data_IF_990868668663
#
_entry.id   IF_990868668663
#
_cell.length_a   1.000
_cell.length_b   1.000
_cell.length_c   1.000
_cell.angle_alpha   90.00
_cell.angle_beta   90.00
_cell.angle_gamma   90.00
#
_symmetry.space_group_name_H-M   'P 1'
#
loop_
_entity.id
_entity.type
_entity.pdbx_description
1 polymer ?
#
# COMPACT_ATOMS: atom_id res chain seq x y z
N UNK A 1 9.66 6.55 7.31
CA UNK A 1 9.24 6.15 8.66
C UNK A 1 10.37 7.06 9.51
N UNK A 2 9.58 7.65 10.94
CA UNK A 2 9.40 8.57 11.70
C UNK A 2 9.39 7.93 12.96
N UNK A 3 10.74 8.61 13.91
CA UNK A 3 10.03 8.19 15.64
C UNK A 3 9.96 9.54 16.21
N UNK A 4 8.55 9.30 16.86
CA UNK A 4 8.51 10.39 18.15
C UNK A 4 8.14 10.22 19.23
N UNK A 5 8.46 10.50 20.40
CA UNK A 5 8.00 10.19 21.49
C UNK A 5 7.88 8.59 21.49
N UNK A 6 9.06 8.15 20.95
CA UNK A 6 8.98 6.27 21.29
C UNK A 6 8.19 5.83 20.82
N UNK A 7 7.03 6.19 19.53
CA UNK A 7 6.17 5.40 18.61
C UNK A 7 6.82 5.81 17.60
N UNK A 8 6.10 5.07 16.48
CA UNK A 8 6.81 4.94 15.25
C UNK A 8 5.77 5.86 14.14
N UNK A 9 5.76 6.15 13.36
CA UNK A 9 4.64 6.31 12.19
C UNK A 9 5.19 6.64 10.84
N UNK A 10 5.08 6.01 10.00
CA UNK A 10 4.95 5.94 8.53
C UNK A 10 4.08 6.56 7.45
N UNK A 11 4.64 6.30 6.05
CA UNK A 11 3.72 6.33 4.88
C UNK A 11 4.92 6.56 3.57
N UNK A 12 4.17 5.80 2.47
CA UNK A 12 4.96 5.96 1.12
C UNK A 12 3.86 6.77 0.13
N UNK A 13 4.21 7.21 -0.32
CA UNK A 13 3.72 7.96 -1.79
C UNK A 13 4.19 8.08 -3.08
N UNK A 14 3.80 7.71 -3.86
CA UNK A 14 4.23 7.78 -5.18
C UNK A 14 3.40 8.75 -5.87
N UNK A 15 4.70 9.50 -7.09
CA UNK A 15 4.62 11.22 -7.74
C UNK A 15 5.12 10.22 -8.91
N UNK A 16 4.16 11.01 -9.75
CA UNK A 16 4.38 10.99 -11.27
C UNK A 16 5.28 12.43 -11.68
N UNK A 17 6.45 11.99 -12.50
CA UNK A 17 7.03 13.37 -12.75
C UNK A 17 6.95 13.68 -14.60
N UNK A 18 6.40 14.74 -15.06
CA UNK A 18 6.04 14.93 -16.18
C UNK A 18 5.22 14.02 -16.73
N UNK A 19 5.34 14.13 -18.47
CA UNK A 19 4.55 13.10 -18.68
C UNK A 19 5.04 11.79 -18.63
N UNK A 20 3.80 10.55 -18.49
CA UNK A 20 4.15 9.35 -18.50
C UNK A 20 3.03 8.41 -19.23
N UNK A 21 3.27 7.34 -20.01
CA UNK A 21 2.46 6.66 -20.16
C UNK A 21 0.95 6.37 -19.92
N UNK A 22 0.17 6.37 -20.58
CA UNK A 22 -1.30 6.06 -19.68
C UNK A 22 -1.77 5.03 -18.78
N UNK A 23 -0.78 3.81 -19.33
CA UNK A 23 -0.42 2.74 -18.83
C UNK A 23 -0.09 2.56 -17.00
N UNK A 24 0.92 3.94 -16.61
CA UNK A 24 1.87 4.11 -15.64
C UNK A 24 0.92 4.68 -14.66
N UNK A 25 0.16 5.98 -15.45
CA UNK A 25 -1.20 6.49 -14.86
C UNK A 25 -2.27 5.19 -14.19
N UNK A 26 -2.25 4.78 -15.02
CA UNK A 26 -3.34 3.84 -14.59
C UNK A 26 -2.83 2.55 -13.02
N UNK A 27 -1.62 2.33 -13.24
CA UNK A 27 -0.71 1.60 -12.28
C UNK A 27 -1.34 2.21 -11.00
N UNK A 28 -0.79 3.40 -10.94
CA UNK A 28 -0.69 4.48 -10.16
C UNK A 28 -2.00 4.63 -9.30
N UNK A 29 -3.23 5.00 -10.08
CA UNK A 29 -4.67 4.88 -10.06
C UNK A 29 -4.95 3.35 -9.02
N UNK A 30 -4.73 2.75 -9.54
CA UNK A 30 -5.18 0.75 -9.03
C UNK A 30 -4.28 0.97 -8.11
N UNK A 31 -3.32 1.42 -8.07
CA UNK A 31 -2.14 1.16 -6.61
C UNK A 31 -3.04 1.74 -5.62
N UNK A 32 -3.72 2.96 -5.64
CA UNK A 32 -3.63 3.77 -4.73
C UNK A 32 -5.25 3.87 -4.24
N UNK A 33 -6.00 3.00 -5.54
CA UNK A 33 -7.32 2.62 -5.09
C UNK A 33 -7.40 0.98 -4.27
N UNK A 34 -6.45 0.70 -4.41
CA UNK A 34 -6.29 -1.03 -3.93
C UNK A 34 -6.02 -0.65 -1.92
N UNK A 35 -5.45 -0.07 -2.00
CA UNK A 35 -4.69 0.62 -0.55
C UNK A 35 -6.04 0.90 0.25
N UNK A 36 -7.00 1.86 -0.61
CA UNK A 36 -8.26 2.23 0.35
C UNK A 36 -9.53 0.93 0.48
N UNK A 37 -9.22 0.13 -0.53
CA UNK A 37 -10.09 -1.13 -0.56
C UNK A 37 -9.67 -2.02 0.54
N UNK A 38 -8.41 -1.91 0.41
CA UNK A 38 -7.59 -3.08 2.15
C UNK A 38 -7.96 -2.28 3.24
N UNK A 39 -8.13 -0.67 3.21
CA UNK A 39 -8.58 -0.02 4.46
C UNK A 39 -9.90 -0.40 4.67
N UNK A 40 -10.96 -0.41 3.73
CA UNK A 40 -11.99 -0.95 4.07
C UNK A 40 -12.44 -2.14 5.06
N UNK A 41 -11.12 -2.66 4.97
CA UNK A 41 -11.49 -4.75 5.24
C UNK A 41 -10.76 -4.42 6.25
N UNK A 42 -10.02 -2.96 7.70
CA UNK A 42 -9.22 -3.25 8.48
C UNK A 42 -10.23 -2.95 9.17
N UNK A 43 -10.93 -3.40 10.22
CA UNK A 43 -12.21 -3.22 11.22
C UNK A 43 -12.43 -4.40 12.04
N UNK A 44 -12.30 -4.36 13.03
CA UNK A 44 -12.53 -5.28 14.04
C UNK A 44 -13.38 -6.61 14.12
N UNK A 45 -12.87 -7.44 14.48
CA UNK A 45 -13.99 -8.65 13.78
C UNK A 45 -13.44 -9.39 12.67
N UNK A 46 -13.00 -8.54 11.23
CA UNK A 46 -12.63 -8.88 10.28
C UNK A 46 -11.10 -9.44 10.78
N UNK A 47 -10.31 -10.22 9.48
CA UNK A 47 -9.15 -10.69 9.17
C UNK A 47 -8.42 -10.33 8.15
N UNK A 48 -7.03 -10.50 8.46
CA UNK A 48 -5.69 -9.83 7.99
C UNK A 48 -5.98 -10.40 6.52
N UNK A 49 -6.71 -11.76 5.82
CA UNK A 49 -6.86 -12.14 4.63
C UNK A 49 -7.85 -11.47 4.45
N UNK A 50 -8.65 -11.02 4.68
CA UNK A 50 -9.83 -9.70 3.99
C UNK A 50 -9.47 -8.48 3.41
N UNK A 51 -8.47 -7.99 3.86
CA UNK A 51 -7.21 -7.05 3.03
C UNK A 51 -6.65 -7.42 2.62
N UNK A 52 -5.72 -8.45 2.63
CA UNK A 52 -4.81 -9.18 1.71
C UNK A 52 -5.63 -9.28 0.22
N UNK A 53 -6.69 -10.38 0.60
CA UNK A 53 -7.85 -10.58 -0.72
C UNK A 53 -8.39 -9.08 -1.76
N UNK A 54 -8.64 -7.99 -0.64
CA UNK A 54 -9.46 -7.04 -1.26
C UNK A 54 -8.17 -6.23 -2.42
N UNK A 55 -7.27 -6.27 -1.84
CA UNK A 55 -5.90 -5.78 -2.25
C UNK A 55 -5.80 -6.57 -4.31
N UNK A 56 -5.22 -7.77 -3.51
CA UNK A 56 -5.11 -8.25 -4.17
C UNK A 56 -6.20 -9.06 -5.77
N UNK A 57 -7.33 -9.19 -5.53
CA UNK A 57 -8.46 -9.40 -5.77
C UNK A 57 -8.86 -7.73 -7.13
N UNK A 58 -8.88 -6.56 -6.75
CA UNK A 58 -8.61 -5.34 -7.59
C UNK A 58 -6.98 -5.70 -8.62
N UNK A 59 -6.35 -5.45 -7.64
CA UNK A 59 -5.29 -5.05 -8.69
C UNK A 59 -4.54 -6.44 -9.48
N UNK A 60 -4.60 -7.84 -9.10
CA UNK A 60 -3.87 -8.93 -9.93
C UNK A 60 -5.23 -9.72 -10.80
N UNK A 61 -6.69 -9.44 -9.82
CA UNK A 61 -7.55 -10.70 -10.45
C UNK A 61 -8.37 -9.52 -11.93
N UNK A 62 -8.75 -8.44 -11.21
CA UNK A 62 -9.42 -7.72 -12.07
C UNK A 62 -8.61 -6.43 -12.87
N UNK A 63 -7.42 -6.36 -12.69
CA UNK A 63 -6.56 -5.55 -13.74
C UNK A 63 -4.74 -5.81 -14.45
N UNK A 64 -4.83 -7.56 -13.71
CA UNK A 64 -3.75 -8.14 -14.65
C UNK A 64 -2.76 -7.60 -13.90
N UNK A 65 -2.25 -6.95 -12.90
CA UNK A 65 -0.52 -6.16 -12.35
C UNK A 65 0.01 -7.84 -11.20
N UNK A 66 0.96 -7.47 -11.02
CA UNK A 66 1.91 -8.08 -10.50
C UNK A 66 1.72 -7.81 -8.72
N UNK A 67 1.24 -8.38 -7.84
CA UNK A 67 1.57 -8.08 -5.99
C UNK A 67 2.59 -8.57 -5.59
N UNK A 68 3.15 -7.45 -5.02
CA UNK A 68 4.50 -8.55 -4.62
C UNK A 68 4.20 -8.90 -3.67
N UNK A 69 5.36 -10.58 -3.27
CA UNK A 69 4.68 -11.00 -2.35
C UNK A 69 6.11 -11.15 -1.66
N UNK A 70 7.11 -10.45 -1.23
CA UNK A 70 8.22 -10.55 -0.85
C UNK A 70 8.04 -9.42 0.23
N UNK A 71 7.72 -8.47 -0.17
CA UNK A 71 7.30 -7.74 1.00
C UNK A 71 5.92 -7.09 1.26
N UNK A 72 5.45 -6.91 2.93
CA UNK A 72 4.39 -7.14 2.84
C UNK A 72 4.28 -5.83 4.02
N UNK A 73 3.05 -5.51 4.53
CA UNK A 73 2.90 -4.73 5.54
C UNK A 73 2.89 -5.53 6.93
N UNK A 74 2.91 -4.47 7.40
CA UNK A 74 2.80 -5.62 9.39
C UNK A 74 2.34 -4.50 10.25
N UNK A 75 2.55 -4.96 11.95
CA UNK A 75 1.66 -4.26 12.51
C UNK A 75 3.20 -3.12 12.98
N UNK A 76 2.69 -1.74 13.93
CA UNK A 76 3.39 -0.64 13.74
C UNK A 76 3.52 -0.29 15.39
N UNK A 77 4.44 0.57 16.05
CA UNK A 77 3.67 0.83 17.28
C UNK A 77 5.25 1.69 17.99
N UNK A 78 6.11 0.49 18.94
CA UNK A 78 7.20 0.95 18.97
C UNK A 78 8.68 0.68 18.37
N UNK A 79 8.57 -0.35 17.75
CA UNK A 79 8.90 -0.69 16.60
C UNK A 79 8.46 -0.37 15.04
N UNK A 80 9.37 -0.46 14.09
CA UNK A 80 8.97 -0.16 12.82
C UNK A 80 7.99 -1.60 12.46
N UNK A 81 8.81 -2.65 12.20
CA UNK A 81 8.65 -3.71 12.05
C UNK A 81 7.47 -4.58 13.20
N UNK A 82 6.34 -4.61 13.36
CA UNK A 82 5.79 -5.60 14.52
C UNK A 82 5.31 -6.44 13.89
N UNK A 83 4.42 -7.56 14.70
CA UNK A 83 3.01 -8.46 14.32
C UNK A 83 2.15 -8.38 14.11
N UNK A 84 1.24 -8.15 13.63
CA UNK A 84 1.12 -9.34 12.33
C UNK A 84 1.52 -8.66 11.01
N UNK A 85 2.29 -10.04 10.80
CA UNK A 85 2.43 -9.54 9.22
C UNK A 85 0.76 -8.86 7.90
N UNK A 86 0.87 -8.17 7.29
CA UNK A 86 -0.23 -7.61 6.40
C UNK A 86 -0.13 -8.15 4.69
N UNK A 87 0.38 -8.76 4.25
CA UNK A 87 -0.15 -8.98 3.01
C UNK A 87 -0.86 -8.15 2.21
N UNK A 88 -0.45 -8.49 0.65
CA UNK A 88 -1.33 -7.82 -0.32
C UNK A 88 -2.07 -8.38 -0.93
N UNK A 89 -1.80 -10.47 -0.76
CA UNK A 89 -2.55 -11.37 -1.05
C UNK A 89 -3.10 -12.29 -0.51
N UNK A 90 -3.83 -13.32 -0.92
CA UNK A 90 -4.59 -13.77 0.35
C UNK A 90 -5.39 -14.59 0.18
N UNK A 91 -6.48 -14.93 1.10
CA UNK A 91 -7.83 -15.94 0.79
C UNK A 91 -8.81 -15.20 1.89
N UNK A 92 -10.15 -14.72 1.60
CA UNK A 92 -10.85 -13.94 2.31
C UNK A 92 -11.11 -14.84 3.70
N UNK A 93 -11.72 -14.43 4.72
CA UNK A 93 -11.59 -15.27 5.79
C UNK A 93 -10.23 -15.76 6.69
N UNK A 94 -8.82 -15.15 6.63
CA UNK A 94 -7.88 -16.68 7.03
C UNK A 94 -7.00 -15.27 7.75
N UNK A 95 -6.17 -16.06 8.18
CA UNK A 95 -5.16 -15.16 9.04
C UNK A 95 -5.63 -14.63 10.57
N UNK A 96 -4.96 -13.48 10.86
CA UNK A 96 -5.36 -13.31 12.61
C UNK A 96 -6.80 -12.11 12.24
N UNK A 97 -7.49 -12.49 13.33
CA UNK A 97 -8.24 -11.78 13.51
C UNK A 97 -8.12 -10.42 14.20
N UNK A 98 -8.68 -9.79 13.37
CA UNK A 98 -8.16 -8.12 13.74
C UNK A 98 -8.58 -7.53 14.85
N UNK A 99 -8.13 -7.18 16.13
CA UNK A 99 -8.61 -6.85 17.43
C UNK A 99 -8.49 -5.01 17.24
N UNK A 100 -9.63 -4.50 17.89
CA UNK A 100 -9.68 -2.85 17.89
C UNK A 100 -8.55 -2.21 18.36
N UNK A 101 -8.27 -0.94 17.65
CA UNK A 101 -6.93 -0.55 18.48
C UNK A 101 -5.66 -1.23 17.90
N UNK A 102 -5.75 -2.21 17.33
CA UNK A 102 -4.34 -2.84 16.26
C UNK A 102 -3.92 -1.86 15.36
N UNK A 103 -2.93 -1.40 15.45
CA UNK A 103 -1.68 -0.35 14.44
C UNK A 103 -1.45 -1.16 13.30
N UNK A 104 -1.86 -1.00 11.95
CA UNK A 104 -0.73 -1.81 10.83
C UNK A 104 -0.50 -0.78 10.09
N UNK A 105 0.54 -1.52 9.36
CA UNK A 105 0.51 -0.78 7.65
C UNK A 105 -0.02 -1.29 7.25
N UNK A 106 -0.96 -0.48 5.63
CA UNK A 106 -1.22 -1.50 4.67
C UNK A 106 -0.79 -0.80 3.76
N UNK A 107 0.21 -1.48 2.67
CA UNK A 107 1.21 -0.56 1.84
C UNK A 107 1.41 -1.86 0.05
N UNK A 108 0.36 -1.71 0.03
CA UNK A 108 0.46 -2.69 -1.57
C UNK A 108 1.71 -1.73 -2.44
N UNK A 109 2.59 -2.84 -3.03
CA UNK A 109 3.26 -2.46 -3.99
C UNK A 109 3.48 -3.13 -5.63
N UNK A 110 2.93 -2.83 -6.29
CA UNK A 110 1.74 -3.60 -7.46
C UNK A 110 3.19 -2.97 -8.56
N UNK A 111 3.37 -3.80 -9.78
CA UNK A 111 4.10 -3.92 -10.87
C UNK A 111 3.10 -4.14 -11.56
N UNK A 112 3.49 -3.16 -12.85
CA UNK A 112 2.60 -3.40 -14.13
C UNK A 112 3.10 -4.68 -14.49
N UNK A 113 4.31 -5.37 -14.27
CA UNK A 113 4.32 -6.64 -15.49
C UNK A 113 4.08 -7.65 -13.93
N UNK A 114 5.06 -8.67 -14.06
CA UNK A 114 5.11 -9.78 -13.12
C UNK A 114 5.44 -8.85 -11.23
N UNK A 115 5.13 -10.14 -10.87
CA UNK A 115 4.58 -10.25 -9.17
C UNK A 115 6.33 -10.33 -9.08
N UNK A 116 7.42 -10.87 -9.30
CA UNK A 116 8.71 -11.47 -9.03
C UNK A 116 9.91 -10.04 -8.74
N UNK A 117 10.39 -9.73 -7.71
CA UNK A 117 11.30 -8.42 -7.57
C UNK A 117 12.72 -9.69 -7.28
N UNK A 118 13.46 -8.69 -7.34
CA UNK A 118 14.94 -9.26 -6.17
C UNK A 118 15.75 -8.06 -6.06
N UNK A 119 16.26 -8.59 -4.50
CA UNK A 119 17.56 -7.31 -4.17
C UNK A 119 18.42 -7.18 -4.47
N UNK A 120 18.86 -5.82 -4.81
CA UNK A 120 20.24 -5.16 -5.59
C UNK A 120 21.44 -6.01 -4.76
N UNK A 121 22.47 -6.00 -4.58
CA UNK A 121 23.88 -6.36 -4.58
C UNK A 121 24.36 -4.94 -3.00
N UNK A 122 23.55 -4.23 -3.01
CA UNK A 122 23.69 -3.04 -1.77
C UNK A 122 22.63 -3.72 -0.75
N UNK A 123 22.19 -4.64 -0.81
CA UNK A 123 21.34 -5.27 0.29
C UNK A 123 19.63 -4.27 0.74
N UNK A 124 19.66 -3.62 -0.19
CA UNK A 124 18.57 -2.20 0.53
C UNK A 124 17.77 -2.15 -1.18
N UNK A 125 18.19 -1.53 -2.03
CA UNK A 125 17.12 -1.71 -3.32
C UNK A 125 16.28 -2.86 -3.80
N UNK A 126 15.47 -2.39 -4.19
CA UNK A 126 14.28 -3.57 -4.67
C UNK A 126 13.97 -3.79 -5.51
N UNK A 127 13.96 -3.84 -7.13
CA UNK A 127 13.67 -3.82 -8.35
C UNK A 127 12.94 -5.47 -8.92
N UNK A 128 11.85 -4.85 -10.24
CA UNK A 128 11.31 -5.48 -10.55
C UNK A 128 12.00 -6.81 -12.01
N UNK A 129 11.89 -7.81 -11.43
CA UNK A 129 12.61 -9.14 -12.52
C UNK A 129 12.73 -8.82 -13.63
N UNK A 130 11.75 -8.14 -14.45
CA UNK A 130 11.33 -8.01 -15.55
C UNK A 130 11.47 -6.55 -16.01
N UNK A 131 11.65 -5.75 -15.32
CA UNK A 131 12.12 -4.34 -15.69
C UNK A 131 10.85 -3.49 -15.60
N UNK A 132 9.85 -4.01 -15.51
CA UNK A 132 8.61 -3.27 -15.77
C UNK A 132 8.60 -1.93 -14.10
N UNK A 133 7.38 -0.82 -13.99
CA UNK A 133 7.56 0.34 -13.30
C UNK A 133 7.01 -0.62 -12.36
N UNK A 134 6.65 -0.55 -11.04
CA UNK A 134 6.29 -0.54 -9.75
C UNK A 134 6.21 0.53 -8.79
N UNK A 135 4.82 0.46 -8.22
CA UNK A 135 3.67 1.59 -7.57
C UNK A 135 3.80 1.27 -6.37
N UNK A 136 4.31 2.24 -5.20
CA UNK A 136 3.62 1.51 -3.96
C UNK A 136 3.20 3.24 -3.38
N UNK A 137 1.83 2.64 -2.66
CA UNK A 137 1.17 3.73 -1.74
C UNK A 137 1.09 3.28 -0.28
N UNK A 138 1.10 3.90 0.87
CA UNK A 138 0.81 2.89 2.01
C UNK A 138 0.39 4.18 3.52
N UNK A 139 -0.87 3.51 4.16
CA UNK A 139 -1.84 4.24 5.24
C UNK A 139 -1.34 2.98 6.27
N UNK A 140 -1.03 4.06 7.55
CA UNK A 140 -0.90 3.66 9.03
C UNK A 140 -2.30 3.41 9.04
N UNK A 141 -3.01 2.53 9.67
CA UNK A 141 -4.40 2.56 10.07
C UNK A 141 -4.26 2.19 11.42
N UNK A 142 -5.34 2.33 12.43
CA UNK A 142 -5.70 1.89 13.69
C UNK A 142 -7.22 1.40 13.38
N UNK A 143 -7.22 -0.18 13.97
CA UNK A 143 -8.58 -1.11 13.73
C UNK A 143 -9.67 -0.83 14.33
N UNK A 144 -10.70 -0.06 14.10
CA UNK A 144 -11.96 0.19 14.65
C UNK A 144 -13.57 -0.42 14.31
N UNK A 145 -13.98 -0.56 15.08
CA UNK A 145 -15.69 -1.00 14.97
C UNK A 145 -16.10 -0.24 13.79
N UNK A 146 -16.30 -0.95 12.73
CA UNK A 146 -17.36 -0.17 11.58
C UNK A 146 -16.39 0.46 10.49
N UNK A 147 -15.52 1.21 10.94
CA UNK A 147 -14.40 1.47 10.08
C UNK A 147 -13.38 1.73 10.30
N UNK A 148 -11.65 1.82 9.80
CA UNK A 148 -10.99 1.87 9.85
C UNK A 148 -10.21 3.12 10.63
N UNK A 149 -9.64 4.08 11.32
CA UNK A 149 -9.04 4.63 11.17
C UNK A 149 -7.48 5.61 10.56
N UNK A 150 -7.66 5.89 9.45
CA UNK A 150 -6.30 6.16 8.72
C UNK A 150 -5.65 7.28 9.99
N UNK A 151 -4.23 6.96 10.11
CA UNK A 151 -3.09 7.75 10.94
C UNK A 151 -2.31 8.52 10.15
N UNK A 152 -2.42 8.14 9.19
CA UNK A 152 -1.43 8.68 8.10
C UNK A 152 -1.76 10.38 7.19
N UNK A 153 -1.66 11.06 6.71
CA UNK A 153 -2.65 11.82 5.92
C UNK A 153 -1.72 12.29 4.86
N UNK A 154 -2.67 12.04 3.65
CA UNK A 154 -2.24 12.43 1.89
C UNK A 154 -2.87 14.03 1.53
N UNK A 155 -3.22 14.06 2.84
CA UNK A 155 -4.00 15.77 1.98
C UNK A 155 -3.48 16.99 1.84
N UNK A 156 -2.05 17.09 2.53
CA UNK A 156 -0.85 18.10 2.40
C UNK A 156 -0.39 17.74 1.12
N UNK A 157 0.01 16.18 0.95
CA UNK A 157 1.19 15.56 -0.30
C UNK A 157 0.06 16.46 -1.45
N UNK A 158 -0.72 15.85 -1.31
CA UNK A 158 -2.28 15.57 -2.83
C UNK A 158 -2.14 17.31 -3.11
N UNK A 159 -2.36 18.44 -1.89
CA UNK A 159 -2.70 20.00 -2.33
C UNK A 159 -0.95 20.12 -2.52
N UNK A 160 -0.15 19.82 -2.53
CA UNK A 160 1.20 19.90 -3.02
C UNK A 160 1.49 19.96 -4.30
N UNK A 161 0.82 18.22 -4.49
CA UNK A 161 0.86 17.85 -6.27
C UNK A 161 -0.20 18.60 -7.17
N UNK A 162 -1.02 18.89 -6.94
CA UNK A 162 -2.23 19.64 -7.59
C UNK A 162 -1.30 21.34 -7.93
N UNK A 163 -0.60 21.70 -7.10
CA UNK A 163 -0.02 23.31 -7.52
C UNK A 163 1.12 22.93 -8.25
N UNK A 164 1.87 21.95 -7.95
CA UNK A 164 3.35 21.61 -8.56
C UNK A 164 3.27 21.20 -10.66
N UNK A 165 3.12 21.93 -11.09
CA UNK A 165 3.72 21.87 -12.63
C UNK A 165 4.47 20.85 -13.21
N UNK A 166 5.12 19.95 -12.20
CA UNK A 166 6.33 19.23 -12.64
C UNK A 166 5.60 17.80 -12.56
N UNK A 167 4.65 17.93 -11.27
CA UNK A 167 3.85 16.27 -11.24
C UNK A 167 2.51 16.39 -11.62
N UNK A 168 2.29 15.12 -12.66
CA UNK A 168 1.34 14.95 -13.18
C UNK A 168 0.06 13.91 -12.52
N UNK A 169 -1.05 14.65 -12.18
CA UNK A 169 -2.02 14.32 -11.40
C UNK A 169 -2.96 13.57 -12.78
N UNK A 170 -2.77 13.54 -13.59
CA UNK A 170 -3.64 12.70 -14.97
C UNK A 170 -4.41 11.77 -14.41
N UNK A 171 -3.74 10.71 -13.68
CA UNK A 171 -4.11 9.10 -12.84
C UNK A 171 -5.35 9.47 -11.86
N UNK A 172 -6.10 10.59 -11.32
CA UNK A 172 -7.25 10.94 -10.78
C UNK A 172 -8.22 10.74 -11.48
N UNK A 173 -8.22 11.30 -13.04
CA UNK A 173 -8.97 11.12 -13.52
C UNK A 173 -9.50 10.23 -14.59
N UNK A 174 -8.59 8.91 -14.14
CA UNK A 174 -9.09 7.65 -15.12
C UNK A 174 -10.11 7.27 -14.71
#
# INVERSE_FOLDING_TARGET
GITKNGYVGEHAYTFVLGDAPKEHLQLVKVTKDSLYKGIEKAVAGGRIGDIAYAIQDYTEHKHGYGVVRELVGHGLGKTMHEEPNVPNYGRRGTGLKLQENLTIAIEPMINLGKRNVYTESDGWTVKTRDGSPSVHFEHNVCVKKGKAQILSDFSIIEAAEKTNANLNTGYENL
#
